data_IF_208565091057
#
_entry.id   IF_208565091057
#
_cell.length_a   1.000
_cell.length_b   1.000
_cell.length_c   1.000
_cell.angle_alpha   90.00
_cell.angle_beta   90.00
_cell.angle_gamma   90.00
#
_symmetry.space_group_name_H-M   'P 1'
#
loop_
_entity.id
_entity.type
_entity.pdbx_description
1 polymer ?
#
# COMPACT_ATOMS: atom_id res chain seq x y z
N UNK A 1 8.18 -1.82 20.04
CA UNK A 1 6.61 -1.02 19.32
C UNK A 1 6.75 -1.99 18.13
N UNK A 2 5.66 -2.66 17.94
CA UNK A 2 5.21 -3.41 16.81
C UNK A 2 4.45 -2.43 15.61
N UNK A 3 5.69 -1.75 14.52
CA UNK A 3 5.43 -0.58 14.07
C UNK A 3 3.65 -1.26 12.84
N UNK A 4 4.15 -2.52 12.46
CA UNK A 4 2.70 -2.64 11.80
C UNK A 4 1.14 -2.32 12.32
N UNK A 5 1.08 -2.66 13.56
CA UNK A 5 -0.02 -2.13 14.76
C UNK A 5 0.02 -0.87 14.79
N UNK A 6 0.68 -0.29 14.96
CA UNK A 6 0.84 1.64 14.94
C UNK A 6 -0.21 1.60 13.32
N UNK A 7 0.46 1.45 12.52
CA UNK A 7 -0.12 1.72 11.27
C UNK A 7 -1.15 1.24 10.89
N UNK A 8 -1.31 -0.04 11.21
CA UNK A 8 -2.92 -0.83 11.41
C UNK A 8 -4.02 0.12 11.93
N UNK A 9 -3.99 0.76 13.00
CA UNK A 9 -4.58 1.86 13.52
C UNK A 9 -4.79 2.94 13.32
N UNK A 10 -3.72 3.62 12.80
CA UNK A 10 -3.79 5.01 12.33
C UNK A 10 -4.23 4.74 10.62
N UNK A 11 -4.15 3.90 10.35
CA UNK A 11 -4.87 3.61 8.78
C UNK A 11 -6.61 3.56 9.03
N UNK A 12 -6.81 2.59 9.87
CA UNK A 12 -8.31 2.62 10.70
C UNK A 12 -8.95 3.66 11.17
N UNK A 13 -7.81 4.40 11.53
CA UNK A 13 -8.83 5.45 12.20
C UNK A 13 -8.73 7.05 11.18
N UNK A 14 -7.89 6.98 10.20
CA UNK A 14 -8.06 7.83 9.47
C UNK A 14 -9.08 7.55 8.25
N UNK A 15 -9.20 6.62 8.21
CA UNK A 15 -9.94 5.75 6.45
C UNK A 15 -11.23 5.19 6.58
N UNK A 16 -11.86 5.90 7.86
CA UNK A 16 -13.29 5.64 7.98
C UNK A 16 -14.38 5.76 6.70
N UNK A 17 -13.87 6.54 5.53
CA UNK A 17 -15.22 6.90 4.65
C UNK A 17 -13.89 6.42 3.36
N UNK A 18 -13.16 5.49 3.11
CA UNK A 18 -12.31 5.12 1.77
C UNK A 18 -12.61 4.26 1.48
N UNK A 19 -12.62 4.19 0.06
CA UNK A 19 -13.30 2.57 -0.63
C UNK A 19 -12.36 1.10 -0.04
N UNK A 20 -12.93 -0.10 -0.30
CA UNK A 20 -11.95 -1.11 0.82
C UNK A 20 -10.71 -1.44 -0.38
N UNK A 21 -10.85 -1.18 -1.52
CA UNK A 21 -9.53 -1.41 -2.72
C UNK A 21 -8.65 -0.57 -2.21
N UNK A 22 -8.95 0.85 -2.00
CA UNK A 22 -8.13 1.77 -2.28
C UNK A 22 -7.61 1.78 -0.98
N UNK A 23 -7.91 1.35 0.28
CA UNK A 23 -7.72 0.97 1.65
C UNK A 23 -6.62 0.41 1.73
N UNK A 24 -6.67 -1.15 1.27
CA UNK A 24 -5.71 -2.04 0.83
C UNK A 24 -5.02 -1.51 0.09
N UNK A 25 -4.59 -1.42 -0.61
CA UNK A 25 -3.30 -0.71 -1.68
C UNK A 25 -2.47 0.18 -1.11
N UNK A 26 -3.27 0.99 -0.09
CA UNK A 26 -2.81 1.99 0.97
C UNK A 26 -1.86 1.57 1.99
N UNK A 27 -2.62 0.33 2.54
CA UNK A 27 -2.02 -0.59 3.99
C UNK A 27 -1.09 -1.28 2.73
N UNK A 28 -0.82 -1.78 1.60
CA UNK A 28 0.38 -2.48 1.35
C UNK A 28 1.51 -1.74 1.13
N UNK A 29 1.12 -0.41 0.54
CA UNK A 29 2.31 0.19 0.50
C UNK A 29 2.93 0.75 1.49
N UNK A 30 2.32 1.32 2.57
CA UNK A 30 2.72 1.22 3.80
C UNK A 30 3.89 0.19 4.38
N UNK A 31 3.02 -1.04 4.21
CA UNK A 31 3.73 -2.25 4.52
C UNK A 31 5.15 -2.81 4.02
N UNK A 32 5.19 -1.96 2.42
CA UNK A 32 6.61 -2.39 1.74
C UNK A 32 7.54 -1.83 2.37
N UNK A 33 7.26 -0.15 2.65
CA UNK A 33 8.12 0.82 3.22
C UNK A 33 8.31 0.29 4.38
N UNK A 34 7.76 -0.35 5.51
CA UNK A 34 7.58 -0.61 6.70
C UNK A 34 9.03 -1.73 6.81
N UNK A 35 9.11 -2.79 5.75
CA UNK A 35 9.74 -4.16 5.44
C UNK A 35 10.97 -3.38 4.70
N UNK A 36 11.14 -2.14 4.71
CA UNK A 36 12.53 -1.63 3.63
C UNK A 36 12.71 -0.99 2.25
N UNK A 37 12.08 -1.24 1.89
CA UNK A 37 11.64 -0.82 0.44
C UNK A 37 11.58 0.75 0.15
N UNK A 38 12.12 0.74 -0.58
CA UNK A 38 12.62 2.35 -1.02
C UNK A 38 11.64 3.04 -1.50
N UNK A 39 11.39 4.56 -1.16
CA UNK A 39 10.10 5.15 -1.19
C UNK A 39 9.89 5.96 -2.96
N UNK A 40 9.86 4.39 -3.63
CA UNK A 40 9.65 4.99 -5.02
C UNK A 40 8.73 3.94 -5.26
N UNK A 41 7.58 4.40 -6.49
CA UNK A 41 6.78 3.59 -6.69
C UNK A 41 7.20 1.99 -7.56
N UNK A 42 7.69 2.31 -8.09
CA UNK A 42 8.84 0.87 -8.74
C UNK A 42 8.78 -0.43 -7.53
N UNK A 43 9.67 0.41 -6.48
CA UNK A 43 10.54 -0.44 -5.02
C UNK A 43 9.00 -0.77 -4.33
N UNK A 44 8.02 0.14 -4.08
CA UNK A 44 7.23 -0.13 -3.14
C UNK A 44 6.36 -1.18 -3.79
N UNK A 45 5.56 -1.30 -5.19
CA UNK A 45 5.06 -2.70 -5.64
C UNK A 45 5.64 -3.21 -5.62
N UNK A 46 7.18 -3.44 -6.10
CA UNK A 46 8.00 -4.62 -6.22
C UNK A 46 7.68 -5.41 -4.36
N UNK A 47 7.92 -4.96 -3.64
CA UNK A 47 7.84 -5.37 -1.55
C UNK A 47 6.63 -5.85 -1.62
N UNK A 48 5.47 -5.67 -2.44
CA UNK A 48 3.84 -5.90 -2.94
C UNK A 48 4.34 -7.51 -2.59
N UNK A 49 3.65 -9.03 -1.70
CA UNK A 49 4.03 -9.59 -1.50
C UNK A 49 2.92 -10.62 -1.81
N UNK A 50 2.75 -11.03 -2.94
CA UNK A 50 1.38 -11.44 -3.58
C UNK A 50 1.68 -12.36 -4.73
N UNK A 51 0.95 -13.23 -4.76
CA UNK A 51 1.14 -14.25 -6.11
C UNK A 51 1.20 -13.80 -7.46
N UNK A 52 0.98 -12.13 -7.78
CA UNK A 52 0.58 -11.39 -8.93
C UNK A 52 2.06 -11.35 -9.44
N UNK A 53 2.00 -11.56 -10.65
CA UNK A 53 3.17 -10.91 -11.71
C UNK A 53 3.36 -9.60 -11.30
N UNK A 54 5.01 -9.05 -11.55
CA UNK A 54 5.29 -7.76 -10.62
C UNK A 54 4.79 -6.59 -11.74
N UNK A 55 4.84 -6.24 -12.71
CA UNK A 55 3.57 -5.64 -12.96
C UNK A 55 2.44 -5.15 -12.91
N UNK A 56 1.61 -6.01 -12.40
CA UNK A 56 0.37 -5.85 -11.66
C UNK A 56 0.63 -5.26 -10.17
N UNK A 57 1.90 -5.37 -9.21
CA UNK A 57 2.20 -5.06 -8.37
C UNK A 57 3.08 -4.07 -8.54
N UNK A 58 3.33 -3.34 -9.71
CA UNK A 58 3.85 -1.66 -9.39
C UNK A 58 2.62 -1.23 -9.97
N UNK A 59 1.72 -1.55 -11.29
CA UNK A 59 0.43 -0.71 -11.45
C UNK A 59 -0.39 -0.67 -10.59
N UNK A 60 0.00 -1.69 -9.17
CA UNK A 60 -1.72 -1.59 -8.36
C UNK A 60 -0.67 0.00 -7.16
N UNK A 61 0.74 0.41 -6.45
CA UNK A 61 1.17 1.30 -6.09
C UNK A 61 0.68 2.71 -7.17
N UNK A 62 1.32 2.33 -8.40
CA UNK A 62 0.87 3.75 -9.41
C UNK A 62 -0.28 4.08 -9.40
N UNK A 63 -1.61 2.87 -9.64
CA UNK A 63 -2.99 3.70 -9.54
C UNK A 63 -3.14 4.22 -8.07
N UNK A 64 -2.70 3.84 -7.17
CA UNK A 64 -2.94 4.58 -5.69
C UNK A 64 -2.64 5.81 -5.37
N UNK A 65 -1.85 6.46 -6.19
CA UNK A 65 -1.41 8.02 -6.64
C UNK A 65 -1.81 8.70 -7.74
N UNK A 66 -2.07 7.76 -8.87
CA UNK A 66 -2.52 8.56 -10.06
C UNK A 66 -3.73 8.30 -10.66
N UNK A 67 -4.74 7.35 -9.50
CA UNK A 67 -6.02 7.26 -9.84
C UNK A 67 -6.96 8.11 -8.55
N UNK A 68 -7.79 9.34 -8.97
CA UNK A 68 -8.90 9.66 -7.78
C UNK A 68 -9.80 8.83 -7.80
N UNK A 69 -10.35 8.00 -8.54
CA UNK A 69 -11.58 7.48 -8.87
C UNK A 69 -10.97 5.98 -8.07
N UNK A 70 -12.24 4.84 -7.22
CA UNK A 70 -12.24 3.70 -6.94
C UNK A 70 -13.72 3.39 -6.88
#
# INVERSE_FOLDING_TARGET
>A
MNALSIVNKVVTLVSYNMHKTRLSAVTACVKTLLNGSAATVTSIGRGINTKDFEKHRIKRADRLLSNPHL
#
